data_IF_040636976425
#
_entry.id   IF_040636976425
#
_cell.length_a   1.000
_cell.length_b   1.000
_cell.length_c   1.000
_cell.angle_alpha   90.00
_cell.angle_beta   90.00
_cell.angle_gamma   90.00
#
_symmetry.space_group_name_H-M   'P 1'
#
loop_
_entity.id
_entity.type
_entity.pdbx_description
1 polymer ?
#
# COMPACT_ATOMS: atom_id res chain seq x y z
N UNK A 1 1.11 0.87 16.14
CA UNK A 1 1.23 1.49 14.52
C UNK A 1 2.29 1.94 14.56
N UNK A 2 2.48 1.88 13.09
CA UNK A 2 4.18 2.71 12.74
C UNK A 2 3.88 3.34 10.95
N UNK A 3 3.02 4.09 11.27
CA UNK A 3 2.15 4.99 10.10
C UNK A 3 2.86 5.76 9.49
N UNK A 4 3.35 6.48 10.91
CA UNK A 4 3.78 7.75 10.47
C UNK A 4 5.52 7.40 9.49
N UNK A 5 6.56 6.36 10.30
CA UNK A 5 7.44 6.09 9.50
C UNK A 5 7.55 5.69 8.04
N UNK A 6 6.13 4.98 8.22
CA UNK A 6 5.85 4.00 6.70
C UNK A 6 5.72 5.31 5.96
N UNK A 7 4.71 6.15 6.08
CA UNK A 7 4.76 7.23 4.94
C UNK A 7 5.44 8.61 4.86
N UNK A 8 6.55 8.63 6.07
CA UNK A 8 7.38 9.36 5.83
C UNK A 8 8.41 8.90 4.70
N UNK A 9 8.84 7.57 4.81
CA UNK A 9 9.83 6.62 4.16
C UNK A 9 9.43 6.79 2.10
N UNK A 10 7.67 6.55 2.17
CA UNK A 10 7.63 6.63 1.16
C UNK A 10 7.80 8.12 0.46
N UNK A 11 7.52 9.06 0.92
CA UNK A 11 6.87 10.07 0.92
C UNK A 11 8.46 11.06 0.61
N UNK A 12 9.56 10.45 1.26
CA UNK A 12 11.30 10.22 1.14
C UNK A 12 11.90 9.89 0.29
N UNK A 13 11.50 8.71 -0.38
CA UNK A 13 11.06 8.10 -1.66
C UNK A 13 10.91 8.68 -3.01
N UNK A 14 9.66 9.16 -2.94
CA UNK A 14 9.05 10.36 -4.06
C UNK A 14 10.19 11.44 -4.11
N UNK A 15 10.24 12.26 -2.90
CA UNK A 15 11.35 13.03 -3.45
C UNK A 15 12.61 12.94 -4.01
N UNK A 16 13.26 11.60 -3.58
CA UNK A 16 14.36 11.22 -3.99
C UNK A 16 14.63 10.57 -5.26
N UNK A 17 12.99 10.08 -6.12
CA UNK A 17 12.95 9.65 -7.37
C UNK A 17 11.97 9.72 -8.14
N UNK A 18 11.20 10.92 -8.49
CA UNK A 18 9.56 11.21 -8.54
C UNK A 18 9.31 10.72 -9.84
N UNK A 19 10.48 10.35 -10.49
CA UNK A 19 10.49 9.48 -11.72
C UNK A 19 10.07 7.90 -11.72
N UNK A 20 10.12 7.90 -10.35
CA UNK A 20 10.37 5.90 -10.75
C UNK A 20 9.81 5.84 -9.52
N UNK A 21 9.17 6.29 -8.15
CA UNK A 21 8.41 5.95 -7.47
C UNK A 21 7.03 6.93 -7.52
N UNK A 22 5.88 5.72 -7.49
CA UNK A 22 4.37 6.46 -7.69
C UNK A 22 3.73 6.54 -6.34
N UNK A 23 2.86 6.64 -5.80
CA UNK A 23 1.77 7.08 -4.73
C UNK A 23 0.62 7.20 -5.35
N UNK A 24 -0.19 5.96 -5.53
CA UNK A 24 -1.57 6.31 -5.54
C UNK A 24 -2.13 5.98 -4.30
N UNK A 25 -3.32 7.23 -4.53
CA UNK A 25 -4.15 7.38 -3.08
C UNK A 25 -5.02 6.16 -2.65
N UNK A 26 -5.12 5.52 -1.58
CA UNK A 26 -6.14 4.64 -0.89
C UNK A 26 -7.14 5.39 -0.29
N UNK A 27 -8.29 4.65 0.17
CA UNK A 27 -9.37 5.11 0.78
C UNK A 27 -8.73 5.60 2.45
N UNK A 28 -7.46 5.06 2.89
CA UNK A 28 -7.14 5.60 4.52
C UNK A 28 -6.27 6.71 4.16
N UNK A 29 -6.09 7.10 2.83
CA UNK A 29 -5.09 8.60 2.88
C UNK A 29 -6.44 9.80 2.57
N UNK A 30 -7.31 9.75 3.41
CA UNK A 30 -8.60 10.78 3.60
C UNK A 30 -8.65 10.83 5.31
N UNK A 31 -9.35 12.01 5.11
CA UNK A 31 -9.30 12.63 6.57
C UNK A 31 -10.65 12.02 7.79
N UNK A 32 -11.63 11.72 7.12
CA UNK A 32 -12.41 11.06 7.14
C UNK A 32 -12.26 9.17 8.14
N UNK A 33 -11.04 8.83 7.03
CA UNK A 33 -11.02 6.96 7.41
C UNK A 33 -9.63 7.08 8.79
N UNK A 34 -8.60 8.22 8.15
CA UNK A 34 -7.48 8.05 9.42
C UNK A 34 -7.89 8.63 10.28
N UNK A 35 -8.71 9.53 10.84
CA UNK A 35 -9.09 9.84 11.97
C UNK A 35 -9.68 8.52 12.87
N UNK A 36 -10.58 7.80 12.42
CA UNK A 36 -11.07 6.53 13.25
C UNK A 36 -9.86 5.40 13.51
N UNK A 37 -8.99 4.90 12.08
CA UNK A 37 -8.20 3.94 12.18
C UNK A 37 -6.68 4.56 12.26
N UNK A 38 -6.77 4.99 13.57
CA UNK A 38 -5.78 5.70 14.76
C UNK A 38 -4.42 6.08 13.96
N UNK A 39 -4.52 6.71 12.56
CA UNK A 39 -3.17 7.33 12.09
C UNK A 39 -3.62 9.24 12.59
N UNK A 40 -4.71 9.63 12.81
CA UNK A 40 -4.51 10.81 13.91
C UNK A 40 -3.91 10.60 15.29
N UNK A 41 -4.34 9.59 15.49
CA UNK A 41 -4.07 9.16 16.78
C UNK A 41 -2.29 9.06 17.50
N UNK A 42 -1.74 8.27 16.57
CA UNK A 42 -0.86 8.64 15.98
C UNK A 42 0.30 9.68 15.91
N UNK A 43 -0.56 10.20 15.18
CA UNK A 43 0.09 12.02 14.68
C UNK A 43 -0.07 12.78 16.00
N UNK A 44 -1.46 12.96 16.33
CA UNK A 44 -1.31 13.61 17.53
C UNK A 44 -0.98 13.46 18.81
N UNK A 45 -0.74 12.18 19.30
CA UNK A 45 0.13 11.22 20.57
C UNK A 45 1.80 11.57 20.46
N UNK A 46 2.35 11.31 18.71
CA UNK A 46 3.73 11.93 18.97
C UNK A 46 4.56 12.82 18.39
N UNK A 47 3.59 13.85 18.06
CA UNK A 47 3.31 15.20 17.70
C UNK A 47 2.82 16.28 17.75
N UNK A 48 1.61 16.34 16.68
CA UNK A 48 0.30 17.25 16.78
C UNK A 48 -0.81 17.04 15.72
N UNK A 49 -2.04 17.21 16.42
CA UNK A 49 -3.01 17.24 15.14
C UNK A 49 -2.61 18.43 13.93
N UNK A 50 -1.59 19.56 14.36
CA UNK A 50 -1.44 20.31 12.77
C UNK A 50 -0.29 19.69 11.86
N UNK A 51 0.64 18.70 12.31
CA UNK A 51 0.83 17.32 11.67
C UNK A 51 0.08 16.79 11.17
N UNK A 52 -1.26 15.97 11.27
CA UNK A 52 -1.70 15.08 10.96
C UNK A 52 -2.66 15.62 9.83
N UNK A 53 -2.92 17.55 9.96
CA UNK A 53 -3.35 18.09 8.79
C UNK A 53 -2.83 18.38 7.81
N UNK A 54 -1.38 18.73 8.06
CA UNK A 54 -0.49 18.66 7.06
C UNK A 54 -0.34 17.74 6.25
N UNK A 55 -0.33 16.71 6.76
CA UNK A 55 -0.08 14.89 6.02
C UNK A 55 -1.91 14.55 5.12
N UNK A 56 -2.84 15.38 5.94
CA UNK A 56 -4.28 15.24 4.88
C UNK A 56 -4.12 16.29 3.64
N UNK A 57 -3.53 17.41 3.87
CA UNK A 57 -3.10 18.25 2.40
C UNK A 57 -2.00 17.30 1.57
N UNK A 58 -1.21 16.70 1.98
CA UNK A 58 -0.36 15.84 0.85
C UNK A 58 -1.29 14.75 0.47
N UNK A 59 -2.09 13.81 1.20
CA UNK A 59 -3.42 12.90 0.90
C UNK A 59 -3.89 13.71 -0.21
N UNK A 60 -3.96 15.04 -0.05
CA UNK A 60 -5.64 15.53 -0.96
C UNK A 60 -4.60 15.56 -2.34
N UNK A 61 -3.24 16.11 -2.29
CA UNK A 61 -2.70 15.77 -4.05
C UNK A 61 -2.42 14.55 -4.84
N UNK A 62 -2.46 13.37 -3.95
CA UNK A 62 -1.84 12.40 -4.47
C UNK A 62 -3.06 11.89 -5.81
N UNK A 63 -2.57 10.99 -6.38
CA UNK A 63 -3.42 10.55 -7.92
C UNK A 63 -3.82 9.48 -7.16
N UNK A 64 -5.41 9.23 -7.97
CA UNK A 64 -6.25 8.23 -7.50
C UNK A 64 -6.17 6.87 -8.58
N UNK A 65 -5.11 7.05 -9.90
CA UNK A 65 -4.99 6.06 -10.97
C UNK A 65 -3.84 5.91 -11.60
N UNK A 66 -3.24 5.39 -11.93
CA UNK A 66 -2.13 5.19 -12.77
C UNK A 66 -2.12 4.29 -14.16
N UNK A 67 -1.92 4.31 -15.56
CA UNK A 67 -2.02 3.51 -16.47
C UNK A 67 -0.68 3.00 -16.81
N UNK A 68 -0.04 1.97 -17.05
CA UNK A 68 1.43 1.60 -17.47
C UNK A 68 1.42 1.07 -18.88
N UNK A 69 1.75 1.55 -19.53
CA UNK A 69 2.34 1.41 -21.24
C UNK A 69 1.23 1.39 -22.06
N UNK A 70 0.43 2.11 -21.94
CA UNK A 70 -0.90 2.31 -22.63
C UNK A 70 -1.82 3.23 -22.83
N UNK A 71 -2.86 3.87 -23.32
CA UNK A 71 -3.90 4.53 -23.09
C UNK A 71 -4.99 3.98 -22.30
N UNK A 72 -5.80 4.91 -22.16
CA UNK A 72 -6.97 4.73 -20.68
C UNK A 72 -8.31 3.99 -21.55
N UNK A 73 -8.76 3.19 -22.91
CA UNK A 73 -9.67 3.35 -22.86
C UNK A 73 -9.20 1.26 -24.01
N UNK A 74 -8.24 1.37 -23.72
CA UNK A 74 -7.74 -0.43 -24.12
C UNK A 74 -6.54 -1.04 -23.39
N UNK A 75 -7.71 -1.53 -22.25
CA UNK A 75 -6.78 -2.39 -20.95
C UNK A 75 -6.58 -4.04 -21.13
N UNK A 76 -5.65 -4.53 -20.82
CA UNK A 76 -5.60 -6.16 -20.80
C UNK A 76 -6.14 -6.44 -19.52
N UNK A 77 -5.46 -5.48 -18.57
CA UNK A 77 -5.20 -5.41 -16.88
C UNK A 77 -6.03 -4.67 -15.88
N UNK A 78 -6.43 -4.83 -14.39
CA UNK A 78 -6.63 -3.88 -13.93
C UNK A 78 -6.03 -4.73 -12.33
N UNK A 79 -4.97 -3.52 -12.41
CA UNK A 79 -4.13 -4.05 -11.17
C UNK A 79 -4.97 -3.11 -9.80
N UNK A 80 -5.26 -3.88 -8.80
CA UNK A 80 -6.16 -2.99 -7.54
C UNK A 80 -6.03 -3.49 -6.25
N UNK A 81 -5.87 -3.20 -4.92
CA UNK A 81 -5.26 -3.56 -3.37
C UNK A 81 -6.92 -3.67 -2.87
N UNK A 82 -6.73 -3.09 -1.98
CA UNK A 82 -7.98 -2.77 -0.90
C UNK A 82 -8.46 -4.18 -0.07
N UNK A 83 -8.40 -5.02 -0.63
CA UNK A 83 -8.90 -6.21 -0.36
C UNK A 83 -7.87 -7.55 0.22
N UNK A 84 -8.00 -7.72 1.89
CA UNK A 84 -7.37 -8.84 2.31
C UNK A 84 -7.22 -10.05 1.41
N UNK A 85 -6.74 -10.98 0.68
CA UNK A 85 -6.19 -12.10 0.05
C UNK A 85 -5.54 -13.01 0.53
N UNK A 86 -5.36 -14.60 0.21
CA UNK A 86 -4.75 -15.02 1.38
C UNK A 86 -3.10 -15.59 1.09
N UNK A 87 -3.26 -15.74 -0.28
CA UNK A 87 -1.59 -15.64 -1.15
C UNK A 87 -0.99 -14.10 -1.54
N UNK A 88 -1.97 -13.24 -0.56
CA UNK A 88 -1.10 -11.75 -0.95
C UNK A 88 -1.63 -11.37 -2.59
N UNK A 89 -2.42 -12.32 -3.68
CA UNK A 89 -2.68 -11.46 -4.76
C UNK A 89 -4.00 -12.77 -5.63
N UNK A 90 -5.05 -12.21 -5.84
CA UNK A 90 -5.96 -12.88 -6.51
C UNK A 90 -6.47 -12.89 -7.66
N UNK A 91 -6.75 -13.43 -8.67
CA UNK A 91 -7.21 -13.15 -10.18
C UNK A 91 -8.77 -13.25 -10.12
N UNK A 92 -9.60 -12.11 -10.79
CA UNK A 92 -10.86 -12.23 -11.05
C UNK A 92 -10.92 -12.09 -12.73
N UNK A 93 -12.51 -12.51 -12.83
CA UNK A 93 -13.00 -11.76 -14.01
C UNK A 93 -11.85 -12.67 -15.53
N UNK A 94 -11.83 -13.71 -15.47
CA UNK A 94 -11.14 -14.23 -16.14
C UNK A 94 -9.51 -13.85 -16.83
N UNK A 95 -8.88 -13.25 -15.45
CA UNK A 95 -7.71 -13.00 -15.28
C UNK A 95 -7.76 -11.53 -15.73
N UNK A 96 -8.12 -10.87 -16.14
CA UNK A 96 -8.88 -9.34 -16.29
C UNK A 96 -8.56 -8.54 -15.34
N UNK A 97 -8.74 -8.87 -14.27
CA UNK A 97 -8.69 -7.92 -12.62
C UNK A 97 -7.73 -8.75 -11.51
N UNK A 98 -6.92 -7.93 -11.01
CA UNK A 98 -5.62 -8.76 -9.95
C UNK A 98 -5.75 -7.96 -8.62
N UNK A 99 -6.76 -8.70 -7.27
CA UNK A 99 -5.82 -8.50 -6.24
C UNK A 99 -4.47 -8.27 -6.01
N UNK A 100 -3.76 -6.94 -5.18
CA UNK A 100 -2.59 -7.39 -4.90
C UNK A 100 -2.94 -6.79 -3.50
N UNK A 101 -2.32 -7.58 -2.28
CA UNK A 101 -2.06 -7.00 -0.76
C UNK A 101 -0.66 -7.20 -0.22
N UNK A 102 -0.16 -6.21 0.40
CA UNK A 102 1.26 -6.03 0.56
C UNK A 102 2.09 -6.19 2.05
N UNK A 103 0.56 -6.72 2.49
CA UNK A 103 0.75 -6.58 4.33
C UNK A 103 0.57 -8.06 4.97
N UNK A 104 1.67 -8.66 4.59
CA UNK A 104 1.48 -10.28 5.31
C UNK A 104 0.67 -10.12 6.87
N UNK A 105 0.02 -11.22 7.12
CA UNK A 105 -0.38 -11.38 8.56
C UNK A 105 -0.99 -9.84 9.01
N UNK A 106 -2.16 -9.49 8.17
CA UNK A 106 -2.75 -8.34 8.44
C UNK A 106 -2.93 -7.97 9.48
N UNK A 107 -3.02 -6.92 10.55
CA UNK A 107 -3.51 -6.82 11.99
C UNK A 107 -2.99 -7.94 12.83
N UNK A 108 -2.57 -8.66 12.45
CA UNK A 108 -1.89 -9.84 13.62
C UNK A 108 -3.18 -10.63 13.50
N UNK A 109 -4.19 -10.91 12.64
CA UNK A 109 -5.46 -11.41 12.70
C UNK A 109 -5.86 -12.19 11.44
N UNK A 110 -5.07 -12.15 10.51
CA UNK A 110 -5.21 -12.69 9.44
C UNK A 110 -3.63 -13.64 9.07
N UNK A 111 -3.59 -14.91 8.30
CA UNK A 111 -2.58 -15.73 8.32
C UNK A 111 -2.43 -15.61 6.68
N UNK A 112 -2.43 -14.37 5.75
CA UNK A 112 -2.37 -14.08 5.02
C UNK A 112 -1.26 -13.38 4.76
N UNK A 113 -0.37 -14.08 3.12
CA UNK A 113 0.72 -13.68 2.72
C UNK A 113 0.92 -12.15 2.06
N UNK A 114 1.88 -11.54 1.98
CA UNK A 114 1.81 -10.36 1.30
C UNK A 114 2.62 -10.43 -0.11
N UNK A 115 2.22 -9.81 -1.38
CA UNK A 115 2.68 -9.84 -2.48
C UNK A 115 2.99 -8.83 -3.15
N UNK A 116 4.01 -8.25 -4.42
CA UNK A 116 4.16 -7.56 -4.76
C UNK A 116 4.25 -8.26 -6.21
N UNK A 117 3.31 -7.21 -7.23
CA UNK A 117 3.82 -7.56 -8.71
C UNK A 117 4.67 -7.13 -9.50
N UNK A 118 5.54 -7.59 -10.26
CA UNK A 118 6.87 -7.05 -10.93
C UNK A 118 6.10 -7.33 -12.31
N UNK A 119 6.32 -6.37 -12.85
CA UNK A 119 6.04 -6.12 -14.66
C UNK A 119 7.04 -6.11 -15.35
N UNK A 120 7.42 -6.85 -16.21
CA UNK A 120 9.01 -6.43 -16.95
C UNK A 120 8.59 -5.46 -18.19
N UNK A 121 9.73 -5.11 -19.11
CA UNK A 121 9.94 -4.33 -20.36
C UNK A 121 8.06 -4.80 -21.54
N UNK A 122 7.99 -6.18 -21.40
CA UNK A 122 7.25 -6.92 -22.24
C UNK A 122 5.96 -7.30 -21.38
N UNK A 123 5.58 -5.94 -20.43
CA UNK A 123 3.98 -6.69 -19.52
C UNK A 123 4.27 -7.58 -18.96
N UNK A 124 5.07 -8.63 -19.11
CA UNK A 124 4.70 -9.64 -18.18
C UNK A 124 4.51 -9.81 -16.91
N UNK A 125 3.46 -10.12 -16.11
CA UNK A 125 3.23 -9.73 -14.84
C UNK A 125 3.94 -11.52 -14.43
N UNK A 126 4.54 -11.06 -13.29
CA UNK A 126 4.84 -11.68 -12.06
C UNK A 126 4.85 -11.26 -10.83
N UNK A 127 5.09 -12.65 -10.17
CA UNK A 127 4.26 -12.33 -8.02
C UNK A 127 5.55 -12.61 -7.44
N UNK A 128 5.83 -11.76 -6.77
CA UNK A 128 6.83 -12.21 -5.33
C UNK A 128 6.11 -11.76 -4.04
N UNK A 129 5.92 -13.49 -3.61
CA UNK A 129 5.54 -13.37 -2.35
C UNK A 129 6.43 -13.81 -1.28
N UNK A 130 5.60 -12.84 -0.35
CA UNK A 130 6.30 -12.77 1.36
C UNK A 130 5.26 -13.59 2.31
N UNK A 131 5.89 -14.88 2.69
CA UNK A 131 5.13 -15.54 3.73
C UNK A 131 4.40 -14.83 5.13
N UNK A 132 3.76 -14.82 5.64
CA UNK A 132 3.36 -15.12 6.99
C UNK A 132 4.83 -15.04 7.59
N UNK A 133 5.58 -14.48 8.25
CA UNK A 133 6.81 -14.87 9.06
C UNK A 133 6.52 -16.10 9.81
N UNK A 134 7.52 -17.08 10.20
CA UNK A 134 7.46 -18.24 11.22
C UNK A 134 7.19 -17.35 12.04
N UNK A 135 6.64 -17.82 13.39
CA UNK A 135 6.16 -17.38 14.69
C UNK A 135 7.74 -17.10 15.84
N UNK A 136 8.80 -18.06 15.14
CA UNK A 136 9.70 -18.40 16.36
C UNK A 136 11.28 -16.58 15.42
N UNK A 137 10.63 -15.46 15.73
CA UNK A 137 12.22 -14.65 16.42
C UNK A 137 11.74 -13.29 16.53
N UNK A 138 10.16 -13.24 17.12
CA UNK A 138 9.90 -12.23 18.06
C UNK A 138 10.17 -12.41 19.73
N UNK A 139 11.17 -13.09 20.56
CA UNK A 139 11.68 -13.10 21.24
C UNK A 139 13.01 -12.82 21.63
N UNK A 140 12.73 -11.89 22.51
CA UNK A 140 14.17 -10.95 23.32
C UNK A 140 14.68 -10.23 22.61
N UNK A 141 14.58 -8.57 22.16
CA UNK A 141 15.50 -7.68 22.10
C UNK A 141 15.02 -7.13 23.53
N UNK A 142 16.46 -7.03 23.87
CA UNK A 142 16.13 -5.96 25.39
C UNK A 142 16.04 -4.86 25.60
#
# INVERSE_FOLDING_TARGET
>A
MQSIETICLLFAYKIKYPEQLYLLRGNHECASINRIYGFYDECKRRYSVKVWRTFGDCFNCMPISAVVAGKTHDLDLVCRAHQVVSDGYEFFAGRKLVTIFSAPNYCNEFDNAGAMLVVDDKLRCTFKVLSSGDKRKQSKRL
#
